data_IF_249375230925
#
_entry.id   IF_249375230925
#
_cell.length_a   1.000
_cell.length_b   1.000
_cell.length_c   1.000
_cell.angle_alpha   90.00
_cell.angle_beta   90.00
_cell.angle_gamma   90.00
#
_symmetry.space_group_name_H-M   'P 1'
#
loop_
_entity.id
_entity.type
_entity.pdbx_description
1 polymer ?
#
# COMPACT_ATOMS: atom_id res chain seq x y z
N UNK A 1 32.95 9.77 -54.21
CA UNK A 1 32.31 9.34 -53.36
C UNK A 1 31.10 8.85 -53.02
N UNK A 2 31.11 7.36 -53.38
CA UNK A 2 29.72 6.69 -53.42
C UNK A 2 28.39 7.03 -52.52
N UNK A 3 27.77 7.88 -52.67
CA UNK A 3 27.12 8.53 -51.65
C UNK A 3 25.98 7.67 -51.88
N UNK A 4 25.47 7.08 -52.68
CA UNK A 4 24.46 5.99 -52.68
C UNK A 4 24.51 4.57 -52.00
N UNK A 5 26.03 4.17 -51.51
CA UNK A 5 26.24 2.86 -50.99
C UNK A 5 26.68 3.48 -49.12
N UNK A 6 26.05 4.69 -49.17
CA UNK A 6 26.81 5.18 -47.55
C UNK A 6 25.02 5.26 -47.04
N UNK A 7 24.50 5.73 -47.64
CA UNK A 7 22.40 5.99 -47.59
C UNK A 7 22.05 4.27 -47.43
N UNK A 8 21.94 3.14 -47.99
CA UNK A 8 22.12 2.50 -47.97
C UNK A 8 22.10 1.44 -47.14
N UNK A 9 23.50 1.24 -46.66
CA UNK A 9 24.07 1.27 -45.46
C UNK A 9 23.43 1.76 -43.95
N UNK A 10 23.17 2.80 -43.69
CA UNK A 10 22.32 3.83 -43.01
C UNK A 10 20.81 3.18 -43.18
N UNK A 11 20.20 2.73 -43.97
CA UNK A 11 19.04 2.62 -44.01
C UNK A 11 19.11 1.16 -43.32
N UNK A 12 19.83 -0.09 -43.80
CA UNK A 12 19.90 -1.23 -43.34
C UNK A 12 20.45 -1.11 -41.43
N UNK A 13 21.20 -0.27 -41.36
CA UNK A 13 21.36 0.00 -39.53
C UNK A 13 20.30 0.22 -38.71
N UNK A 14 19.60 1.70 -39.75
CA UNK A 14 18.41 1.81 -39.10
C UNK A 14 17.13 0.66 -38.64
N UNK A 15 17.19 -0.11 -39.48
CA UNK A 15 15.71 -0.78 -39.40
C UNK A 15 16.25 -1.76 -38.54
N UNK A 16 17.91 -2.44 -38.69
CA UNK A 16 18.35 -3.37 -37.41
C UNK A 16 18.07 -3.38 -36.06
N UNK A 17 18.51 -1.86 -36.22
CA UNK A 17 17.77 -0.93 -34.50
C UNK A 17 16.51 -0.39 -34.09
N UNK A 18 15.94 -0.58 -35.43
CA UNK A 18 14.22 -0.48 -34.70
C UNK A 18 13.83 -1.65 -34.40
N UNK A 19 14.14 -3.33 -35.02
CA UNK A 19 14.06 -4.24 -34.80
C UNK A 19 14.48 -4.54 -33.59
N UNK A 20 15.53 -4.45 -33.29
CA UNK A 20 16.66 -4.50 -31.62
C UNK A 20 15.24 -3.62 -30.53
N UNK A 21 15.01 -2.54 -31.15
CA UNK A 21 14.27 -1.78 -29.90
C UNK A 21 12.69 -2.20 -29.84
N UNK A 22 12.18 -2.94 -30.95
CA UNK A 22 10.71 -3.28 -30.63
C UNK A 22 10.68 -4.81 -29.95
N UNK A 23 12.10 -5.77 -29.77
CA UNK A 23 12.00 -6.88 -29.72
C UNK A 23 12.72 -6.05 -27.69
N UNK A 24 13.04 -5.43 -27.86
CA UNK A 24 13.59 -4.91 -26.30
C UNK A 24 12.40 -4.28 -25.81
N UNK A 25 11.20 -3.66 -26.56
CA UNK A 25 10.76 -3.28 -25.92
C UNK A 25 9.70 -4.18 -25.24
N UNK A 26 9.43 -5.26 -26.29
CA UNK A 26 8.40 -6.25 -26.13
C UNK A 26 9.12 -7.20 -25.03
N UNK A 27 10.55 -7.43 -24.56
CA UNK A 27 10.93 -8.26 -23.78
C UNK A 27 10.88 -7.52 -22.43
N UNK A 28 11.01 -6.17 -22.67
CA UNK A 28 11.10 -5.42 -21.07
C UNK A 28 9.71 -5.19 -20.88
N UNK A 29 8.53 -5.32 -21.64
CA UNK A 29 7.01 -5.79 -21.09
C UNK A 29 6.53 -6.94 -20.64
N UNK A 30 7.61 -8.02 -20.54
CA UNK A 30 7.47 -9.53 -20.32
C UNK A 30 8.29 -9.64 -19.10
N UNK A 31 9.17 -8.74 -18.66
CA UNK A 31 9.86 -8.79 -17.34
C UNK A 31 8.74 -8.30 -15.97
N UNK A 32 8.10 -8.38 -15.97
CA UNK A 32 7.62 -7.66 -14.97
C UNK A 32 6.28 -8.45 -14.87
N UNK A 33 6.24 -9.97 -15.50
CA UNK A 33 4.87 -10.75 -15.06
C UNK A 33 5.16 -12.27 -15.03
N UNK A 34 6.70 -12.48 -14.10
CA UNK A 34 6.37 -13.87 -14.19
C UNK A 34 5.81 -15.11 -14.11
N UNK A 35 5.65 -15.83 -15.14
CA UNK A 35 4.45 -16.81 -15.25
C UNK A 35 5.17 -17.85 -14.65
N UNK A 36 5.03 -18.38 -13.28
CA UNK A 36 5.73 -19.62 -12.63
C UNK A 36 3.98 -20.33 -12.82
N UNK A 37 3.93 -21.21 -13.59
CA UNK A 37 3.08 -22.38 -13.40
C UNK A 37 3.33 -23.83 -13.01
N UNK A 38 4.35 -23.87 -13.39
CA UNK A 38 4.91 -25.43 -13.09
C UNK A 38 6.12 -25.23 -11.92
N UNK A 39 6.11 -25.34 -11.08
CA UNK A 39 6.76 -24.91 -9.81
C UNK A 39 6.26 -24.66 -9.00
N UNK A 40 4.99 -24.12 -8.74
CA UNK A 40 4.67 -23.89 -7.46
C UNK A 40 4.21 -25.33 -6.52
N UNK A 41 3.89 -26.35 -7.17
CA UNK A 41 3.45 -27.16 -6.16
C UNK A 41 4.58 -27.75 -5.54
N UNK A 42 5.49 -27.83 -6.16
CA UNK A 42 6.77 -28.25 -5.18
C UNK A 42 7.25 -27.38 -4.27
N UNK A 43 7.34 -25.87 -4.39
CA UNK A 43 7.50 -25.01 -3.86
C UNK A 43 6.51 -24.86 -2.36
N UNK A 44 5.14 -24.96 -2.80
CA UNK A 44 4.41 -25.41 -1.74
C UNK A 44 5.00 -26.47 -0.79
N UNK A 45 5.13 -27.62 -0.95
CA UNK A 45 5.74 -28.65 -0.48
C UNK A 45 6.55 -28.34 0.12
N UNK A 46 8.39 -27.78 -0.33
CA UNK A 46 8.83 -27.03 0.42
C UNK A 46 8.95 -26.11 1.70
N UNK A 47 7.85 -25.46 1.13
CA UNK A 47 7.20 -24.33 2.55
C UNK A 47 6.88 -25.13 3.64
N UNK A 48 5.90 -26.67 3.21
CA UNK A 48 5.44 -26.90 4.71
C UNK A 48 6.66 -28.01 5.25
N UNK A 49 7.61 -28.35 4.35
CA UNK A 49 8.66 -28.92 4.62
C UNK A 49 9.66 -28.62 5.83
N UNK A 50 9.57 -26.97 5.53
CA UNK A 50 10.63 -26.11 6.47
C UNK A 50 9.73 -25.93 7.68
N UNK A 51 8.46 -26.23 7.62
CA UNK A 51 7.67 -25.58 9.20
C UNK A 51 7.11 -24.47 9.11
N UNK A 52 6.74 -23.92 7.89
CA UNK A 52 5.96 -22.49 7.50
C UNK A 52 4.57 -22.81 7.49
N UNK A 53 3.77 -22.19 8.68
CA UNK A 53 2.27 -22.27 8.48
C UNK A 53 1.83 -21.75 7.54
N UNK A 54 0.21 -22.57 6.47
CA UNK A 54 0.35 -21.71 5.25
C UNK A 54 -1.45 -21.31 5.55
N UNK A 55 -2.22 -20.60 5.68
CA UNK A 55 -3.75 -19.80 5.71
C UNK A 55 -3.88 -20.35 4.43
N UNK A 56 -5.05 -20.25 4.19
CA UNK A 56 -5.57 -20.66 2.53
C UNK A 56 -5.31 -19.50 2.29
N UNK A 57 -4.18 -19.95 1.38
CA UNK A 57 -4.41 -18.60 -0.15
C UNK A 57 -5.18 -18.75 -1.50
N UNK A 58 -5.25 -17.93 -2.07
CA UNK A 58 -6.53 -17.58 -3.07
C UNK A 58 -5.11 -17.56 -4.87
N UNK A 59 -5.60 -18.33 -5.26
CA UNK A 59 -4.74 -18.52 -6.26
C UNK A 59 -5.53 -17.60 -7.95
N UNK A 60 -6.20 -16.79 -7.48
CA UNK A 60 -6.84 -15.59 -8.16
C UNK A 60 -6.02 -14.54 -8.34
N UNK A 61 -5.57 -14.20 -10.08
CA UNK A 61 -4.96 -12.23 -9.94
C UNK A 61 -5.59 -11.41 -9.98
N UNK A 62 -5.46 -10.75 -8.81
CA UNK A 62 -6.57 -9.86 -8.69
C UNK A 62 -5.99 -8.41 -9.57
N UNK A 63 -6.66 -7.29 -10.01
CA UNK A 63 -6.38 -6.74 -10.54
C UNK A 63 -6.06 -5.02 -9.60
N UNK A 64 -4.84 -4.37 -10.25
CA UNK A 64 -4.37 -3.39 -9.38
C UNK A 64 -4.51 -2.21 -10.76
N UNK A 65 -4.03 -1.15 -9.60
CA UNK A 65 -3.60 0.43 -10.43
C UNK A 65 -2.19 1.21 -10.11
N UNK A 66 -2.02 2.37 -10.70
CA UNK A 66 -0.85 2.82 -9.95
C UNK A 66 -1.46 4.50 -9.83
N UNK A 67 -1.35 4.58 -8.90
CA UNK A 67 -1.97 5.94 -7.85
C UNK A 67 -0.97 7.14 -7.84
N UNK A 68 -1.47 8.56 -7.82
CA UNK A 68 -0.70 9.42 -7.84
C UNK A 68 -1.56 10.36 -6.81
N UNK A 69 -1.04 10.55 -5.77
CA UNK A 69 -1.22 11.59 -4.40
C UNK A 69 -0.89 12.92 -4.79
N UNK A 70 -1.37 14.48 -4.68
CA UNK A 70 -0.60 15.56 -4.42
C UNK A 70 -0.73 15.77 -2.98
N UNK A 71 0.16 16.51 -2.26
CA UNK A 71 0.22 17.25 -1.01
C UNK A 71 -0.74 18.07 -1.07
N UNK A 72 -1.62 18.18 0.16
CA UNK A 72 -2.87 18.29 0.23
C UNK A 72 -2.83 18.99 1.69
N UNK A 73 -3.69 20.43 2.10
CA UNK A 73 -3.46 21.17 3.08
C UNK A 73 -5.10 20.86 3.77
N UNK A 74 -5.71 19.81 3.60
CA UNK A 74 -7.28 19.68 3.99
C UNK A 74 -7.27 19.47 5.47
N UNK A 75 -5.92 18.88 6.26
CA UNK A 75 -6.23 18.54 7.82
C UNK A 75 -6.15 20.58 8.48
N UNK A 76 -5.41 21.14 7.41
CA UNK A 76 -5.16 22.33 8.47
C UNK A 76 -6.91 23.20 8.14
N UNK A 77 -7.73 23.01 7.19
CA UNK A 77 -8.63 23.53 7.23
C UNK A 77 -9.92 22.60 7.79
N UNK A 78 -10.01 21.46 8.14
CA UNK A 78 -10.80 21.09 8.84
C UNK A 78 -10.22 20.93 10.47
N UNK A 79 -8.69 21.50 11.11
CA UNK A 79 -9.04 21.77 12.41
C UNK A 79 -9.89 22.50 13.26
N UNK A 80 -10.54 23.63 12.43
CA UNK A 80 -11.78 24.48 13.54
C UNK A 80 -13.02 23.98 13.13
N UNK A 81 -13.06 22.67 12.86
CA UNK A 81 -14.53 22.08 13.10
C UNK A 81 -14.24 20.49 13.87
N UNK A 82 -13.10 20.51 14.24
CA UNK A 82 -12.77 19.51 15.47
C UNK A 82 -13.14 20.18 17.09
N UNK A 83 -13.74 19.46 17.56
CA UNK A 83 -14.63 20.05 18.88
C UNK A 83 -13.71 19.28 19.93
N UNK A 84 -13.67 19.29 21.40
CA UNK A 84 -13.10 18.74 21.98
C UNK A 84 -12.04 18.29 22.38
N UNK A 85 -11.18 18.61 21.62
CA UNK A 85 -9.46 18.21 21.60
C UNK A 85 -8.47 19.04 20.93
N UNK A 86 -7.69 19.04 21.81
CA UNK A 86 -6.65 20.32 21.39
C UNK A 86 -5.80 19.52 20.25
N UNK A 87 -5.52 20.44 18.59
CA UNK A 87 -5.31 19.67 17.74
C UNK A 87 -4.28 20.59 16.94
N UNK A 88 -2.96 20.28 16.86
CA UNK A 88 -2.11 21.09 16.56
C UNK A 88 -1.68 20.68 15.02
N UNK A 89 -0.63 20.96 14.14
CA UNK A 89 -0.58 20.01 12.58
C UNK A 89 0.85 20.41 12.66
N UNK A 90 1.30 18.98 12.27
CA UNK A 90 2.96 18.81 11.77
C UNK A 90 2.91 19.21 10.65
N UNK A 91 4.02 19.93 9.94
CA UNK A 91 4.44 20.16 8.84
C UNK A 91 5.72 19.48 8.74
N UNK A 92 5.68 18.74 7.78
CA UNK A 92 7.35 17.92 7.49
C UNK A 92 7.45 17.29 5.67
N UNK A 93 7.67 15.80 5.50
CA UNK A 93 7.70 14.92 4.62
C UNK A 93 5.94 14.83 4.00
N UNK A 94 4.82 14.83 5.01
CA UNK A 94 3.68 15.14 4.66
C UNK A 94 2.94 15.70 5.82
N UNK A 95 1.83 16.47 5.41
CA UNK A 95 0.42 16.64 6.74
C UNK A 95 0.16 15.98 7.33
N UNK A 96 0.53 16.50 8.73
CA UNK A 96 -0.23 15.13 9.88
C UNK A 96 -0.65 16.24 11.19
N UNK A 97 -1.83 15.80 11.27
CA UNK A 97 -2.84 16.44 12.55
C UNK A 97 -2.67 15.57 13.82
N UNK A 98 -2.32 15.74 14.78
CA UNK A 98 -1.98 15.44 15.97
C UNK A 98 -3.55 16.09 17.17
N UNK A 99 -3.85 15.13 17.46
CA UNK A 99 -5.11 15.60 18.38
C UNK A 99 -5.07 14.76 19.74
N UNK A 100 -5.09 15.51 20.38
CA UNK A 100 -5.29 15.61 22.31
C UNK A 100 -6.59 15.35 22.72
N UNK A 101 -7.13 14.48 22.93
CA UNK A 101 -8.51 14.71 23.81
C UNK A 101 -8.50 15.68 25.23
N UNK A 102 -9.55 16.55 24.72
CA UNK A 102 -9.99 17.42 26.16
C UNK A 102 -10.32 16.32 27.35
N UNK A 103 -10.61 15.32 27.08
CA UNK A 103 -11.52 14.34 28.30
C UNK A 103 -10.77 12.89 27.37
N UNK A 104 -9.89 11.75 28.48
CA UNK A 104 -10.00 10.41 27.56
C UNK A 104 -10.89 9.67 27.54
N UNK A 105 -11.18 9.23 26.40
CA UNK A 105 -12.35 8.13 26.50
C UNK A 105 -11.91 6.84 27.32
N UNK A 106 -12.69 6.35 28.36
CA UNK A 106 -12.72 4.87 28.71
C UNK A 106 -12.81 3.96 27.94
N UNK A 107 -12.48 3.05 27.93
CA UNK A 107 -12.58 1.97 26.47
C UNK A 107 -12.73 0.86 27.75
N UNK A 108 -14.04 0.69 27.30
CA UNK A 108 -15.09 -0.70 27.60
C UNK A 108 -14.30 -2.37 27.75
N UNK A 109 -14.00 -2.76 28.64
CA UNK A 109 -13.72 -4.36 28.20
C UNK A 109 -14.46 -5.11 27.06
N UNK A 110 -14.38 -5.88 26.24
CA UNK A 110 -14.66 -6.68 25.11
C UNK A 110 -15.21 -5.19 24.14
N UNK A 111 -15.20 -3.98 24.55
CA UNK A 111 -16.24 -3.31 23.45
C UNK A 111 -15.20 -2.05 23.07
N UNK A 112 -13.71 -2.36 22.80
CA UNK A 112 -12.50 -1.40 22.66
C UNK A 112 -12.70 -1.18 21.29
N UNK A 113 -12.64 -1.80 20.83
CA UNK A 113 -12.11 -1.91 18.70
C UNK A 113 -13.58 -1.21 18.43
N UNK A 114 -14.73 -1.44 19.25
CA UNK A 114 -16.37 -0.68 18.63
C UNK A 114 -16.57 0.19 18.87
N UNK A 115 -16.04 0.87 20.06
CA UNK A 115 -15.70 2.14 20.73
C UNK A 115 -14.75 3.06 20.07
N UNK A 116 -13.11 2.39 19.59
CA UNK A 116 -12.31 3.04 18.42
C UNK A 116 -12.97 3.35 17.27
N UNK A 117 -13.67 2.38 16.38
CA UNK A 117 -14.27 2.74 15.28
C UNK A 117 -15.37 3.57 15.29
N UNK A 118 -16.10 3.88 16.38
CA UNK A 118 -17.37 4.57 16.56
C UNK A 118 -16.43 5.98 16.47
N UNK A 119 -15.68 6.33 17.25
CA UNK A 119 -14.95 7.42 17.70
C UNK A 119 -14.13 7.61 16.17
N UNK A 120 -13.49 7.04 15.60
CA UNK A 120 -12.69 7.67 14.04
C UNK A 120 -13.86 7.57 13.33
N UNK A 121 -14.68 7.30 13.26
CA UNK A 121 -16.20 7.51 12.05
C UNK A 121 -16.59 8.81 12.56
N UNK A 122 -16.71 9.07 13.43
CA UNK A 122 -17.51 10.75 14.11
C UNK A 122 -16.68 11.60 14.33
N UNK A 123 -15.45 11.67 15.29
CA UNK A 123 -14.50 12.61 15.43
C UNK A 123 -13.28 12.86 14.70
N UNK A 124 -13.11 12.08 13.90
CA UNK A 124 -12.15 12.29 12.87
C UNK A 124 -12.24 12.82 11.57
N UNK A 125 -11.67 13.56 11.05
CA UNK A 125 -11.74 14.01 10.06
C UNK A 125 -12.05 12.89 8.64
N UNK A 126 -13.17 13.22 7.47
CA UNK A 126 -13.10 11.58 6.98
C UNK A 126 -13.04 10.42 7.01
N UNK A 127 -13.60 10.28 8.77
CA UNK A 127 -13.07 9.07 9.39
C UNK A 127 -14.23 7.66 9.24
N UNK A 128 -15.01 7.92 8.04
CA UNK A 128 -16.04 7.05 7.49
C UNK A 128 -14.83 6.42 6.41
N UNK A 129 -14.01 6.97 5.88
CA UNK A 129 -13.11 6.66 4.62
C UNK A 129 -11.81 5.73 5.34
N UNK A 130 -11.54 5.55 6.66
CA UNK A 130 -10.44 4.45 7.24
C UNK A 130 -11.32 3.05 7.35
N UNK A 131 -10.17 2.35 7.64
CA UNK A 131 -10.71 1.03 8.19
C UNK A 131 -9.67 0.63 8.91
N UNK A 132 -9.90 -0.41 10.19
CA UNK A 132 -9.40 -0.85 10.97
C UNK A 132 -8.53 -1.57 10.13
N UNK A 133 -7.00 -1.69 10.52
CA UNK A 133 -5.95 -2.49 9.94
C UNK A 133 -5.21 -3.18 11.41
N UNK A 134 -5.78 -4.46 11.62
CA UNK A 134 -5.33 -4.93 12.90
C UNK A 134 -3.67 -5.85 12.47
N UNK A 135 -2.97 -5.65 10.99
CA UNK A 135 -1.63 -5.20 11.01
C UNK A 135 -1.15 -4.35 11.34
N UNK A 136 -1.20 -3.21 11.46
CA UNK A 136 -0.67 -2.35 12.14
C UNK A 136 -0.72 -2.35 13.16
N UNK A 137 -1.57 -2.76 13.58
CA UNK A 137 -2.35 -2.34 15.02
C UNK A 137 -1.56 -3.08 16.26
N UNK A 138 -1.35 -3.07 17.57
CA UNK A 138 -0.64 -3.71 18.98
C UNK A 138 -1.60 -2.87 20.06
N UNK A 139 -1.22 -3.19 21.43
CA UNK A 139 -1.77 -3.03 22.52
C UNK A 139 -1.85 -1.61 22.90
N UNK A 140 -0.70 -0.79 22.38
CA UNK A 140 -0.45 0.64 22.52
C UNK A 140 -1.13 1.90 21.45
N UNK A 141 -1.15 0.94 20.08
CA UNK A 141 -1.78 2.12 19.02
C UNK A 141 -2.45 1.25 18.42
N UNK A 142 -3.73 1.85 17.97
CA UNK A 142 -4.89 0.87 16.81
C UNK A 142 -5.15 1.93 15.68
N UNK A 143 -4.63 1.18 14.77
CA UNK A 143 -4.43 2.06 13.67
C UNK A 143 -5.52 1.72 12.48
N UNK A 144 -5.80 2.52 11.84
CA UNK A 144 -7.06 2.80 11.20
C UNK A 144 -5.88 3.31 9.34
N UNK A 145 -6.58 2.38 8.02
CA UNK A 145 -5.47 2.85 6.66
C UNK A 145 -7.11 3.51 6.07
N UNK A 146 -6.43 4.61 5.63
CA UNK A 146 -7.53 4.60 4.26
C UNK A 146 -7.91 4.15 3.32
N UNK A 147 -8.91 4.04 3.08
CA UNK A 147 -9.62 3.14 1.96
C UNK A 147 -10.67 3.80 1.09
N UNK A 148 -10.05 4.76 0.16
CA UNK A 148 -10.59 5.23 -1.20
C UNK A 148 -11.56 4.31 -2.07
N UNK A 149 -11.91 4.28 -2.80
CA UNK A 149 -12.68 3.49 -3.55
C UNK A 149 -11.48 2.71 -4.32
N UNK A 150 -10.12 2.99 -4.50
CA UNK A 150 -9.06 2.18 -5.50
C UNK A 150 -8.67 1.00 -4.71
N UNK A 151 -9.04 1.63 -3.30
CA UNK A 151 -8.59 0.10 -2.10
C UNK A 151 -8.08 0.73 -1.07
N UNK A 152 -7.72 -0.10 -0.61
CA UNK A 152 -6.92 -0.11 1.05
C UNK A 152 -5.60 0.70 0.71
N UNK A 153 -4.93 1.79 2.12
CA UNK A 153 -3.39 2.45 1.59
C UNK A 153 -3.12 1.87 3.03
N UNK A 154 -1.90 0.81 3.31
CA UNK A 154 -0.96 0.84 3.89
C UNK A 154 0.08 1.65 3.94
N UNK A 155 -0.03 2.87 4.19
CA UNK A 155 0.71 3.94 4.36
C UNK A 155 1.09 4.60 5.35
N UNK A 156 1.89 5.45 5.81
CA UNK A 156 1.85 6.61 7.20
C UNK A 156 1.12 7.22 6.62
N UNK A 157 1.46 8.14 5.46
CA UNK A 157 0.24 9.38 4.75
C UNK A 157 -0.85 9.18 4.81
N UNK A 158 -1.32 8.14 4.84
CA UNK A 158 -2.96 7.66 4.10
C UNK A 158 -3.40 6.65 5.78
N UNK A 159 -3.09 7.20 7.17
CA UNK A 159 -3.49 6.65 8.75
C UNK A 159 -4.38 7.25 9.13
N UNK A 160 -4.67 6.58 10.14
CA UNK A 160 -4.99 7.27 11.41
C UNK A 160 -4.80 6.54 12.69
N UNK A 161 -3.67 6.96 13.23
CA UNK A 161 -3.56 5.71 14.50
C UNK A 161 -3.72 6.01 15.89
N UNK A 162 -4.80 5.76 16.52
CA UNK A 162 -5.37 5.74 17.72
C UNK A 162 -4.15 5.56 18.95
N UNK A 163 -4.20 6.31 20.08
CA UNK A 163 -3.06 6.11 21.13
C UNK A 163 -3.82 5.50 21.95
N UNK A 164 -3.61 4.76 22.93
CA UNK A 164 -4.60 3.83 23.76
C UNK A 164 -3.44 4.04 25.08
N UNK A 165 -3.96 4.13 26.43
CA UNK A 165 -2.99 4.84 27.33
C UNK A 165 -4.01 4.44 28.64
N UNK A 166 -3.60 3.23 29.65
CA UNK A 166 -4.44 2.43 30.62
C UNK A 166 -5.81 2.14 30.41
N UNK A 167 -5.70 2.02 29.50
CA UNK A 167 -7.64 1.60 28.99
C UNK A 167 -8.40 2.43 28.67
N UNK A 168 -7.84 4.01 28.06
CA UNK A 168 -8.68 4.83 27.40
C UNK A 168 -7.51 5.51 26.16
N UNK A 169 -8.42 5.77 25.24
CA UNK A 169 -8.15 6.71 24.23
C UNK A 169 -7.38 8.20 24.53
N UNK A 170 -6.51 8.37 24.30
CA UNK A 170 -6.04 9.88 24.81
C UNK A 170 -5.71 10.91 23.61
N UNK A 171 -5.02 10.24 22.28
CA UNK A 171 -5.01 11.05 21.34
C UNK A 171 -5.22 10.11 20.15
N UNK A 172 -4.63 10.89 19.40
CA UNK A 172 -4.58 10.06 17.93
C UNK A 172 -3.85 11.19 16.91
N UNK A 173 -3.11 10.29 15.96
CA UNK A 173 -2.69 10.94 14.64
C UNK A 173 -3.18 11.25 13.34
N UNK A 174 -3.55 11.44 12.70
CA UNK A 174 -4.13 11.45 11.12
C UNK A 174 -3.31 11.98 10.09
N UNK A 175 -3.22 11.21 8.82
CA UNK A 175 -2.71 11.82 7.44
C UNK A 175 -3.80 11.46 6.90
N UNK A 176 -4.33 12.51 5.66
CA UNK A 176 -5.16 11.95 4.78
C UNK A 176 -4.27 12.46 3.52
N UNK A 177 -4.98 11.24 2.08
CA UNK A 177 -4.52 11.42 0.84
C UNK A 177 -6.16 12.08 -0.12
N UNK A 178 -6.11 13.26 0.00
CA UNK A 178 -7.25 13.77 -0.95
C UNK A 178 -7.79 13.64 -1.97
N UNK A 179 -7.07 13.35 -2.82
CA UNK A 179 -7.21 13.27 -4.10
C UNK A 179 -5.59 11.81 -4.83
N UNK A 180 -6.39 10.61 -5.05
CA UNK A 180 -5.81 10.24 -6.02
C UNK A 180 -5.97 9.86 -7.20
N UNK A 181 -5.03 10.09 -8.10
CA UNK A 181 -5.23 9.52 -9.96
C UNK A 181 -4.57 8.33 -9.96
N UNK A 182 -5.25 7.87 -11.07
CA UNK A 182 -4.97 6.56 -11.92
C UNK A 182 -3.63 7.09 -12.80
N UNK A 183 -2.71 6.75 -12.51
CA UNK A 183 -1.10 7.06 -13.21
C UNK A 183 -1.58 5.61 -14.51
N UNK A 184 -1.57 4.54 -14.15
CA UNK A 184 -2.22 3.43 -14.96
C UNK A 184 -3.05 1.74 -14.44
N UNK A 185 -4.29 2.09 -15.23
CA UNK A 185 -5.10 0.75 -14.34
C UNK A 185 -4.84 -0.32 -15.34
N UNK A 186 -5.84 -1.31 -14.27
CA UNK A 186 -6.10 -2.59 -14.55
C UNK A 186 -4.82 -3.53 -15.09
N UNK A 187 -3.54 -3.44 -13.99
CA UNK A 187 -2.58 -4.30 -13.89
C UNK A 187 -2.55 -5.47 -13.46
N UNK A 188 -2.65 -6.98 -14.09
CA UNK A 188 -2.94 -8.14 -13.17
C UNK A 188 -1.81 -8.15 -12.39
N UNK A 189 -2.00 -8.49 -11.12
CA UNK A 189 -1.20 -8.55 -9.47
C UNK A 189 -0.61 -9.97 -9.97
N UNK A 190 -0.29 -10.20 -8.84
CA UNK A 190 0.66 -11.90 -8.24
C UNK A 190 -0.88 -12.25 -7.67
N UNK A 191 -1.00 -13.51 -7.58
CA UNK A 191 -2.25 -13.77 -6.65
C UNK A 191 -1.31 -14.18 -5.51
N UNK A 192 -2.27 -14.41 -4.29
CA UNK A 192 -1.84 -14.20 -2.88
C UNK A 192 -0.59 -15.84 -2.65
N UNK A 193 -0.75 -17.10 -3.53
CA UNK A 193 -0.01 -17.87 -3.40
C UNK A 193 1.23 -17.54 -4.15
N UNK A 194 1.38 -16.88 -5.43
CA UNK A 194 2.61 -16.76 -5.83
C UNK A 194 3.28 -15.94 -5.28
N UNK A 195 2.42 -14.29 -4.35
CA UNK A 195 3.17 -13.80 -3.49
C UNK A 195 4.25 -14.41 -2.49
N UNK A 196 3.32 -15.71 -1.70
CA UNK A 196 4.41 -16.45 -0.71
C UNK A 196 5.08 -16.93 -1.10
N UNK A 197 4.94 -17.54 -2.60
CA UNK A 197 6.10 -18.33 -3.21
C UNK A 197 7.08 -17.16 -3.52
N UNK A 198 6.80 -16.72 -3.93
CA UNK A 198 8.25 -15.24 -4.00
C UNK A 198 8.89 -15.06 -2.74
N UNK A 199 8.24 -14.42 -1.55
CA UNK A 199 9.04 -14.20 -0.37
C UNK A 199 9.71 -15.56 0.08
N UNK A 200 9.42 -16.54 -0.16
CA UNK A 200 9.65 -17.63 0.41
C UNK A 200 10.79 -18.34 -0.33
N UNK A 201 10.88 -17.71 -1.60
CA UNK A 201 12.02 -18.04 -2.63
C UNK A 201 13.49 -17.12 -2.19
N UNK A 202 12.60 -15.94 -1.82
CA UNK A 202 13.63 -14.91 -1.51
C UNK A 202 14.51 -14.88 -0.26
N UNK A 203 13.70 -15.75 0.79
CA UNK A 203 14.34 -16.02 1.92
C UNK A 203 13.63 -15.36 2.88
N UNK A 204 12.55 -14.26 2.06
CA UNK A 204 11.97 -13.26 3.39
C UNK A 204 11.08 -13.63 4.32
N UNK A 205 10.59 -15.55 4.32
CA UNK A 205 10.15 -15.92 5.44
C UNK A 205 11.10 -17.39 5.99
N UNK A 206 10.97 -17.31 7.42
CA UNK A 206 12.09 -17.78 8.17
C UNK A 206 11.00 -19.22 8.58
N UNK A 207 11.97 -20.52 8.55
CA UNK A 207 11.47 -21.27 9.02
C UNK A 207 10.89 -21.74 10.42
N UNK A 208 10.16 -22.39 10.64
CA UNK A 208 9.56 -22.73 11.38
C UNK A 208 8.50 -21.26 11.87
N UNK A 209 7.98 -20.70 10.85
CA UNK A 209 7.19 -19.62 11.19
C UNK A 209 5.62 -20.03 10.49
N UNK A 210 4.26 -19.03 10.46
CA UNK A 210 3.33 -18.90 10.36
C UNK A 210 2.77 -17.33 9.26
N UNK A 211 2.48 -18.04 8.21
CA UNK A 211 1.61 -16.55 7.75
C UNK A 211 0.59 -16.76 8.11
N UNK A 212 -0.08 -15.64 8.48
CA UNK A 212 -0.91 -15.28 10.12
C UNK A 212 -2.26 -14.46 8.90
N UNK A 213 -2.05 -13.82 7.87
CA UNK A 213 -2.71 -13.11 6.69
C UNK A 213 -2.31 -12.60 5.80
N UNK A 214 -2.64 -12.68 4.79
CA UNK A 214 -2.53 -12.30 3.11
C UNK A 214 -3.63 -11.32 3.00
N UNK A 215 -3.56 -9.75 3.00
CA UNK A 215 -4.43 -8.70 2.33
C UNK A 215 -4.12 -7.56 1.17
N UNK A 216 -4.52 -7.79 0.27
CA UNK A 216 -3.82 -6.84 -0.45
C UNK A 216 -4.05 -5.13 -0.16
N UNK A 217 -3.17 -4.23 -0.33
CA UNK A 217 -3.24 -3.14 -0.32
C UNK A 217 -1.96 -2.37 -0.67
N UNK A 218 -2.64 -0.78 -1.50
CA UNK A 218 -1.14 0.01 -1.91
C UNK A 218 -0.29 0.46 -0.94
N UNK A 219 0.90 0.64 -1.84
CA UNK A 219 1.92 0.51 -0.57
C UNK A 219 2.91 1.89 -1.39
N UNK A 220 3.55 2.79 -0.25
CA UNK A 220 4.23 4.16 -0.78
C UNK A 220 5.09 3.61 -1.97
N UNK A 221 5.49 3.93 -3.28
CA UNK A 221 6.73 3.29 -4.23
C UNK A 221 7.74 4.66 -4.05
N UNK A 222 7.04 5.66 -4.31
CA UNK A 222 8.26 6.85 -4.60
C UNK A 222 7.61 8.40 -4.49
N UNK A 223 8.41 9.34 -4.48
CA UNK A 223 8.13 10.43 -4.68
C UNK A 223 8.35 11.15 -6.22
N UNK A 224 7.62 11.75 -7.37
CA UNK A 224 7.99 12.49 -8.44
C UNK A 224 7.18 13.20 -9.17
N UNK A 225 7.64 14.43 -9.13
CA UNK A 225 7.51 15.51 -9.59
C UNK A 225 5.98 16.47 -8.98
N UNK A 226 6.36 16.38 -7.68
CA UNK A 226 5.48 16.59 -6.73
C UNK A 226 4.35 15.55 -6.16
N UNK A 227 4.41 14.61 -6.53
CA UNK A 227 3.32 13.58 -6.28
C UNK A 227 3.99 12.34 -5.67
N UNK A 228 3.38 11.95 -4.81
CA UNK A 228 3.46 10.28 -3.69
C UNK A 228 2.84 9.30 -4.82
N UNK A 229 3.30 8.41 -5.51
CA UNK A 229 3.34 7.52 -6.39
C UNK A 229 3.03 6.02 -5.14
N UNK A 230 1.98 5.38 -5.44
CA UNK A 230 1.69 4.23 -4.57
C UNK A 230 1.46 3.14 -5.80
N UNK A 231 1.49 1.86 -5.16
CA UNK A 231 1.26 0.57 -5.81
C UNK A 231 0.85 -0.63 -5.19
#
# INVERSE_FOLDING_TARGET
>A
MDFRRIEWIFLVVFVGLNIFLGISYFQAQQVDLATIKSGDAATITDITRDQIKLPRLSKKTPKGDYLASQANSALTAARTNLVKQQVSISEGDYQELQANLDVPITLKKNQELRQMKTFVKNNVYHGKEYEYAPALSNDERVVFAQHPQAGLIYDRRAAVTLHVSDNRLVSYTQTYLTKLNILRDHLSLMSEQDAVIALYRDNDIPNNSAIVSTQLAYSYLLDAKGSTVYV
#
